data_IF_434772523208
#
_entry.id   IF_434772523208
#
_cell.length_a   1.000
_cell.length_b   1.000
_cell.length_c   1.000
_cell.angle_alpha   90.00
_cell.angle_beta   90.00
_cell.angle_gamma   90.00
#
_symmetry.space_group_name_H-M   'P 1'
#
loop_
_entity.id
_entity.type
_entity.pdbx_description
1 polymer ?
#
# COMPACT_ATOMS: atom_id res chain seq x y z
N UNK A 1 20.56 36.84 -46.44
CA UNK A 1 19.65 37.12 -45.26
C UNK A 1 18.87 35.91 -45.29
N UNK A 2 19.28 34.86 -44.75
CA UNK A 2 18.76 33.69 -44.00
C UNK A 2 18.09 33.91 -42.45
N UNK A 3 16.75 33.79 -42.29
CA UNK A 3 16.21 33.76 -41.07
C UNK A 3 16.12 32.17 -40.94
N UNK A 4 17.05 31.64 -39.87
CA UNK A 4 16.85 30.48 -39.31
C UNK A 4 15.94 30.39 -38.05
N UNK A 5 14.60 29.82 -38.82
CA UNK A 5 13.83 28.95 -37.22
C UNK A 5 14.38 28.45 -36.13
N UNK A 6 14.67 28.48 -35.64
CA UNK A 6 14.70 27.90 -34.30
C UNK A 6 13.25 27.62 -33.59
N UNK A 7 12.68 26.36 -34.23
CA UNK A 7 11.87 25.51 -33.34
C UNK A 7 12.42 25.13 -31.78
N UNK A 8 12.01 25.77 -30.84
CA UNK A 8 11.82 25.25 -29.19
C UNK A 8 11.31 24.31 -29.56
N UNK A 9 11.87 22.94 -29.32
CA UNK A 9 11.42 22.20 -28.45
C UNK A 9 10.92 22.16 -27.09
N UNK A 10 9.56 22.41 -26.63
CA UNK A 10 9.03 22.02 -25.52
C UNK A 10 9.01 21.27 -25.36
N UNK A 11 10.35 20.66 -24.51
CA UNK A 11 10.34 19.53 -23.53
C UNK A 11 8.86 19.65 -22.74
N UNK A 12 8.19 18.47 -23.16
CA UNK A 12 7.03 18.07 -22.52
C UNK A 12 7.58 17.25 -21.03
N UNK A 13 7.47 18.47 -19.56
CA UNK A 13 7.74 17.13 -18.55
C UNK A 13 6.36 15.73 -18.92
N UNK A 14 6.98 14.80 -19.07
CA UNK A 14 6.35 13.35 -18.78
C UNK A 14 5.52 13.94 -17.70
N UNK A 15 4.28 13.59 -17.75
CA UNK A 15 2.92 13.64 -16.79
C UNK A 15 3.23 12.34 -16.06
N UNK A 16 4.16 11.94 -15.20
CA UNK A 16 3.76 10.90 -14.07
C UNK A 16 2.65 10.34 -13.70
N UNK A 17 1.20 11.12 -13.83
CA UNK A 17 0.32 10.86 -13.30
C UNK A 17 -0.82 10.42 -14.21
N UNK A 18 -1.51 9.04 -13.69
CA UNK A 18 -2.74 8.80 -14.51
C UNK A 18 -3.35 9.89 -14.97
N UNK A 19 -4.03 9.70 -16.36
CA UNK A 19 -5.06 10.29 -17.29
C UNK A 19 -6.27 11.03 -15.86
N UNK A 20 -6.79 11.81 -16.50
CA UNK A 20 -8.20 12.33 -15.28
C UNK A 20 -9.07 12.67 -16.29
N UNK A 21 -10.39 12.14 -15.78
CA UNK A 21 -11.64 11.94 -16.60
C UNK A 21 -12.87 12.63 -15.68
N UNK A 22 -13.96 13.21 -16.57
CA UNK A 22 -15.25 13.18 -15.62
C UNK A 22 -15.80 12.07 -15.38
N UNK A 23 -16.34 11.87 -14.41
CA UNK A 23 -17.04 10.75 -14.27
C UNK A 23 -18.11 10.25 -15.36
N UNK A 24 -18.62 10.89 -15.70
CA UNK A 24 -20.16 10.93 -16.87
C UNK A 24 -19.25 10.70 -18.04
N UNK A 25 -18.04 11.37 -18.52
CA UNK A 25 -17.27 11.29 -19.73
C UNK A 25 -16.88 9.45 -20.15
N UNK A 26 -16.56 8.81 -18.50
CA UNK A 26 -16.56 7.40 -18.67
C UNK A 26 -17.91 6.53 -17.53
N UNK A 27 -19.03 7.18 -18.41
CA UNK A 27 -20.39 6.63 -18.09
C UNK A 27 -20.79 6.07 -16.44
N UNK A 28 -20.04 7.41 -15.89
CA UNK A 28 -20.71 6.91 -14.23
C UNK A 28 -21.00 7.88 -14.42
N UNK A 29 -22.30 8.41 -13.07
CA UNK A 29 -22.74 9.45 -12.82
C UNK A 29 -22.21 9.79 -11.26
N UNK A 30 -21.79 11.57 -11.59
CA UNK A 30 -20.83 11.71 -10.62
C UNK A 30 -22.04 11.62 -8.86
N UNK A 31 -23.05 11.41 -8.75
CA UNK A 31 -23.29 11.06 -7.29
C UNK A 31 -23.28 10.03 -7.22
N UNK A 32 -23.15 8.93 -7.88
CA UNK A 32 -22.49 7.40 -7.55
C UNK A 32 -21.19 7.69 -7.09
N UNK A 33 -20.41 8.57 -7.68
CA UNK A 33 -19.14 8.53 -7.31
C UNK A 33 -19.22 9.35 -5.38
N UNK A 34 -19.79 10.48 -5.41
CA UNK A 34 -20.14 11.00 -4.21
C UNK A 34 -20.82 10.52 -2.93
N UNK A 35 -21.51 9.45 -3.71
CA UNK A 35 -22.27 8.62 -2.78
C UNK A 35 -21.25 7.91 -1.95
N UNK A 36 -20.30 6.72 -3.11
CA UNK A 36 -19.29 6.03 -2.35
C UNK A 36 -18.49 6.73 -1.49
N UNK A 37 -17.95 7.90 -1.70
CA UNK A 37 -17.09 8.61 -0.91
C UNK A 37 -18.08 9.40 0.56
N UNK A 38 -18.96 10.09 0.32
CA UNK A 38 -19.97 10.12 1.68
C UNK A 38 -19.85 8.92 2.40
N UNK A 39 -20.50 7.77 1.99
CA UNK A 39 -20.37 6.85 2.56
C UNK A 39 -19.46 5.96 3.52
N UNK A 40 -18.17 6.06 2.53
CA UNK A 40 -16.67 5.95 3.21
C UNK A 40 -16.44 6.80 4.34
N UNK A 41 -16.52 8.38 4.26
CA UNK A 41 -16.27 9.08 5.00
C UNK A 41 -17.22 9.12 6.53
N UNK A 42 -18.39 8.68 6.14
CA UNK A 42 -19.19 8.39 7.84
C UNK A 42 -18.68 7.58 8.36
N UNK A 43 -17.89 5.91 8.12
CA UNK A 43 -18.19 4.75 8.86
C UNK A 43 -17.24 5.52 9.94
N UNK A 44 -17.91 4.72 11.29
CA UNK A 44 -17.60 4.42 12.47
C UNK A 44 -16.19 3.77 12.68
N UNK A 45 -14.90 4.22 13.85
CA UNK A 45 -14.36 4.01 13.58
C UNK A 45 -13.53 3.83 12.55
N UNK A 46 -13.12 4.28 11.65
CA UNK A 46 -12.50 4.65 10.36
C UNK A 46 -12.42 5.93 9.87
N UNK A 47 -10.56 5.97 9.73
CA UNK A 47 -10.37 6.83 9.27
C UNK A 47 -10.21 6.83 7.35
N UNK A 48 -10.68 7.56 6.68
CA UNK A 48 -10.24 7.04 5.27
C UNK A 48 -9.24 8.21 5.32
N UNK A 49 -7.94 7.57 4.59
CA UNK A 49 -6.70 8.08 4.14
C UNK A 49 -6.71 8.61 2.68
N UNK A 50 -7.28 7.72 1.59
CA UNK A 50 -7.26 7.78 0.43
C UNK A 50 -8.08 7.03 -0.56
N UNK A 51 -9.09 7.45 -1.17
CA UNK A 51 -9.89 6.64 -2.56
C UNK A 51 -9.61 7.34 -3.50
N UNK A 52 -9.26 6.47 -4.87
CA UNK A 52 -9.10 6.95 -5.91
C UNK A 52 -9.80 5.79 -6.94
N UNK A 53 -10.58 6.25 -7.74
CA UNK A 53 -11.44 5.38 -8.54
C UNK A 53 -11.05 5.83 -9.79
N UNK A 54 -11.01 4.50 -10.64
CA UNK A 54 -10.18 4.70 -12.15
C UNK A 54 -11.40 3.80 -12.93
N UNK A 55 -11.78 4.19 -13.86
CA UNK A 55 -12.44 3.27 -15.53
C UNK A 55 -11.68 3.66 -16.44
N UNK A 56 -11.78 3.00 -18.05
CA UNK A 56 -11.47 3.10 -18.52
C UNK A 56 -9.62 3.66 -18.69
N UNK A 57 -9.04 3.01 -17.61
CA UNK A 57 -7.45 3.39 -17.11
C UNK A 57 -7.61 5.15 -16.85
N UNK A 58 -8.91 5.85 -16.62
CA UNK A 58 -8.89 7.14 -15.91
C UNK A 58 -9.52 7.41 -14.84
N UNK A 59 -8.18 8.13 -13.83
CA UNK A 59 -8.82 8.81 -12.69
C UNK A 59 -10.38 9.63 -12.87
N UNK A 60 -11.60 8.95 -12.35
CA UNK A 60 -13.12 9.33 -12.49
C UNK A 60 -13.45 10.16 -11.13
N UNK A 61 -12.75 9.83 -9.99
CA UNK A 61 -12.60 10.48 -8.75
C UNK A 61 -11.65 10.49 -7.24
N UNK A 62 -11.31 11.32 -6.77
CA UNK A 62 -10.11 10.82 -5.95
C UNK A 62 -10.54 11.69 -4.47
N UNK A 63 -10.31 11.59 -3.63
CA UNK A 63 -10.63 12.15 -2.39
C UNK A 63 -8.66 11.46 -1.49
N UNK A 64 -8.54 12.81 -0.93
CA UNK A 64 -6.99 12.46 -0.20
C UNK A 64 -7.61 13.68 1.70
N UNK A 65 -8.33 13.27 2.49
CA UNK A 65 -9.18 13.77 3.31
C UNK A 65 -7.70 14.27 4.30
N UNK A 66 -8.33 15.48 4.93
CA UNK A 66 -7.02 16.27 5.37
C UNK A 66 -6.73 15.57 6.68
N UNK A 67 -5.30 15.15 7.47
CA UNK A 67 -4.25 15.68 6.75
C UNK A 67 -3.44 14.67 6.03
N UNK A 68 -4.25 13.80 5.19
CA UNK A 68 -3.71 13.32 4.08
C UNK A 68 -3.30 13.44 2.78
N UNK A 69 -2.58 13.59 2.28
CA UNK A 69 -2.01 14.43 0.70
C UNK A 69 -1.95 13.27 -0.43
N UNK A 70 -1.65 13.28 -1.47
CA UNK A 70 -1.64 12.44 -3.14
C UNK A 70 0.01 11.80 -2.72
N UNK A 71 0.51 12.73 -2.10
CA UNK A 71 2.36 12.95 -2.34
C UNK A 71 2.55 11.76 -0.73
N UNK A 72 1.70 11.35 -0.38
CA UNK A 72 2.21 10.66 0.82
C UNK A 72 2.24 9.31 0.71
N UNK A 73 3.24 8.50 0.72
CA UNK A 73 3.32 6.82 0.67
C UNK A 73 2.68 6.62 1.90
N UNK A 74 1.86 5.39 1.71
CA UNK A 74 0.90 4.34 2.90
C UNK A 74 1.78 3.26 3.24
N UNK A 75 1.25 3.01 4.19
CA UNK A 75 1.82 1.78 4.65
C UNK A 75 0.95 0.69 3.85
N UNK A 76 1.00 -0.81 3.38
CA UNK A 76 0.20 -1.29 2.61
C UNK A 76 -0.18 -2.81 2.99
N UNK A 77 0.64 -3.12 4.40
CA UNK A 77 0.27 -4.07 5.26
C UNK A 77 0.79 -5.55 4.10
N UNK A 78 -0.55 -6.22 3.74
CA UNK A 78 -0.24 -7.18 2.78
C UNK A 78 -0.93 -7.22 1.84
N UNK A 79 -0.98 -6.08 1.09
CA UNK A 79 -0.77 -6.22 -0.06
C UNK A 79 0.01 -5.96 -0.44
N UNK A 80 1.26 -5.74 -0.16
CA UNK A 80 2.48 -6.05 -0.53
C UNK A 80 2.58 -7.64 -1.28
N UNK A 81 1.67 -8.30 -0.73
CA UNK A 81 1.90 -9.89 -1.02
C UNK A 81 1.81 -10.06 -2.59
N UNK A 82 0.51 -9.23 -2.90
CA UNK A 82 0.48 -9.07 -4.54
C UNK A 82 2.29 -8.75 -5.31
N UNK A 83 2.52 -7.95 -4.87
CA UNK A 83 3.47 -7.19 -5.25
C UNK A 83 4.95 -8.52 -5.70
N UNK A 84 4.45 -9.53 -4.61
CA UNK A 84 5.66 -10.38 -4.36
C UNK A 84 5.39 -11.60 -5.43
N UNK A 85 4.01 -11.82 -5.42
CA UNK A 85 3.35 -12.42 -6.41
C UNK A 85 3.61 -12.49 -7.81
N UNK A 86 3.86 -11.03 -8.00
CA UNK A 86 4.25 -10.46 -9.45
C UNK A 86 5.46 -10.08 -9.67
N UNK A 87 6.60 -10.42 -8.64
CA UNK A 87 8.22 -10.59 -8.74
C UNK A 87 8.96 -12.45 -8.71
N UNK A 88 7.61 -12.89 -8.69
CA UNK A 88 7.57 -14.08 -8.78
C UNK A 88 7.75 -14.84 -10.37
N UNK A 89 6.45 -14.06 -10.44
CA UNK A 89 6.20 -14.24 -12.05
C UNK A 89 6.90 -13.85 -13.37
N UNK A 90 8.14 -12.62 -13.09
CA UNK A 90 8.97 -12.41 -13.57
C UNK A 90 9.95 -12.97 -13.49
N UNK A 91 10.49 -13.10 -11.98
CA UNK A 91 11.90 -14.14 -11.81
C UNK A 91 11.29 -16.10 -13.05
N UNK A 92 9.82 -16.43 -13.06
CA UNK A 92 9.82 -17.60 -13.84
C UNK A 92 9.63 -16.93 -15.44
N UNK A 93 9.31 -16.03 -16.13
CA UNK A 93 9.32 -15.43 -17.06
C UNK A 93 10.94 -14.77 -17.44
N UNK A 94 11.34 -14.66 -16.64
CA UNK A 94 13.31 -14.40 -16.92
C UNK A 94 13.89 -16.03 -16.67
N UNK A 95 13.03 -16.98 -16.66
CA UNK A 95 13.95 -18.68 -16.41
C UNK A 95 14.48 -18.80 -15.21
N UNK A 96 14.63 -18.24 -14.48
CA UNK A 96 15.42 -17.96 -13.46
C UNK A 96 14.67 -18.86 -11.92
N UNK A 97 13.08 -19.28 -12.06
CA UNK A 97 12.67 -20.05 -11.04
C UNK A 97 11.28 -20.41 -11.84
N UNK A 98 11.15 -21.97 -11.55
CA UNK A 98 9.83 -22.71 -11.57
C UNK A 98 9.19 -22.61 -10.38
N UNK A 99 7.80 -23.30 -10.53
CA UNK A 99 6.62 -23.44 -9.72
C UNK A 99 6.85 -24.56 -8.83
N UNK A 100 7.22 -25.37 -9.62
CA UNK A 100 7.75 -26.66 -8.87
C UNK A 100 9.24 -26.72 -8.23
N UNK A 101 9.96 -25.61 -8.21
CA UNK A 101 11.00 -26.13 -7.64
C UNK A 101 10.90 -26.05 -5.75
N UNK A 102 11.77 -26.75 -5.67
CA UNK A 102 11.66 -26.89 -3.88
C UNK A 102 12.47 -25.81 -3.33
N UNK A 103 11.49 -25.47 -1.96
CA UNK A 103 11.78 -24.59 -1.49
C UNK A 103 13.30 -24.32 -0.53
N UNK A 104 13.41 -25.82 0.20
CA UNK A 104 14.89 -26.23 0.61
C UNK A 104 15.75 -26.14 -0.17
N UNK A 105 15.92 -26.58 -1.15
CA UNK A 105 16.93 -26.34 -2.24
C UNK A 105 17.60 -24.71 -2.54
N UNK A 106 16.41 -23.55 -2.35
CA UNK A 106 17.37 -21.98 -2.13
C UNK A 106 18.34 -21.97 -1.38
N UNK A 107 17.88 -22.93 -0.36
CA UNK A 107 18.96 -22.53 1.15
C UNK A 107 19.20 -23.41 1.99
N UNK A 108 20.33 -24.64 1.26
CA UNK A 108 20.33 -25.64 1.47
C UNK A 108 21.85 -25.34 2.58
N UNK A 109 22.15 -24.67 2.96
CA UNK A 109 23.27 -24.49 4.41
C UNK A 109 22.01 -23.73 5.38
N UNK A 110 20.78 -23.44 5.28
CA UNK A 110 19.93 -23.27 6.50
C UNK A 110 18.94 -23.97 6.42
N UNK A 111 19.11 -25.45 6.00
CA UNK A 111 17.98 -26.51 6.28
C UNK A 111 18.40 -27.26 7.51
N UNK A 112 17.84 -27.89 8.64
CA UNK A 112 17.93 -29.03 9.71
C UNK A 112 18.50 -29.69 8.99
N UNK A 113 19.27 -30.47 10.29
CA UNK A 113 19.88 -32.08 10.38
C UNK A 113 19.02 -32.77 9.62
N UNK A 114 17.71 -32.73 9.87
CA UNK A 114 16.75 -33.43 9.37
C UNK A 114 15.97 -33.52 9.08
N UNK A 115 15.76 -33.12 8.04
CA UNK A 115 14.56 -32.56 6.60
C UNK A 115 13.85 -33.87 6.48
N UNK A 116 12.46 -33.57 6.80
CA UNK A 116 11.18 -34.31 6.79
C UNK A 116 10.83 -34.07 5.09
N UNK A 117 10.06 -35.15 4.64
CA UNK A 117 9.63 -35.48 3.42
C UNK A 117 8.91 -34.33 2.80
N UNK A 118 7.87 -33.70 4.03
CA UNK A 118 7.13 -32.38 3.61
C UNK A 118 8.05 -31.27 3.42
N UNK A 119 8.73 -31.24 4.11
CA UNK A 119 9.96 -29.83 4.02
C UNK A 119 10.66 -30.08 2.82
N UNK A 120 10.79 -31.35 2.33
CA UNK A 120 11.64 -31.68 0.85
C UNK A 120 11.31 -31.73 -0.27
N UNK A 121 9.44 -32.03 -0.05
CA UNK A 121 8.47 -31.57 -1.07
C UNK A 121 7.71 -30.17 -1.30
N UNK A 122 7.80 -29.52 -0.46
CA UNK A 122 7.08 -27.89 -0.70
C UNK A 122 7.79 -27.18 -1.61
N UNK A 123 7.00 -26.73 -2.19
CA UNK A 123 7.09 -25.58 -3.63
C UNK A 123 7.32 -24.30 -3.73
N UNK A 124 7.25 -23.54 -4.56
CA UNK A 124 7.15 -22.32 -4.79
C UNK A 124 5.68 -22.26 -4.85
N UNK A 125 5.50 -23.02 -5.39
CA UNK A 125 4.06 -22.86 -5.40
C UNK A 125 3.07 -23.08 -4.52
N UNK A 126 3.23 -24.18 -2.94
CA UNK A 126 2.71 -23.61 -1.89
C UNK A 126 2.75 -22.23 -1.13
N UNK A 127 4.15 -21.80 -1.03
CA UNK A 127 3.89 -20.52 -1.11
C UNK A 127 3.26 -19.78 -1.60
N UNK A 128 3.08 -19.68 -2.61
CA UNK A 128 2.26 -18.42 -3.66
C UNK A 128 0.68 -19.22 -3.46
N UNK A 129 0.20 -19.98 -2.88
CA UNK A 129 -1.05 -20.31 -2.45
C UNK A 129 -1.27 -20.50 -1.20
N UNK A 130 -0.28 -19.72 -0.47
CA UNK A 130 -0.43 -20.53 1.36
C UNK A 130 -0.47 -21.44 1.45
N UNK A 131 -0.31 -22.62 1.21
CA UNK A 131 -0.30 -24.29 1.55
C UNK A 131 0.67 -24.86 1.84
N UNK A 132 2.01 -23.68 2.31
CA UNK A 132 3.07 -24.81 3.16
C UNK A 132 3.11 -25.66 3.50
N UNK A 133 2.00 -25.80 4.58
CA UNK A 133 1.89 -27.04 5.50
C UNK A 133 2.55 -26.45 6.83
N UNK A 134 3.43 -25.42 6.76
CA UNK A 134 3.70 -24.77 7.65
C UNK A 134 2.39 -23.95 8.65
N UNK A 135 2.17 -24.13 10.22
CA UNK A 135 1.72 -23.53 11.08
C UNK A 135 1.94 -21.84 11.27
N UNK A 136 0.98 -20.83 10.50
CA UNK A 136 1.85 -19.63 10.66
C UNK A 136 2.13 -19.31 11.87
N UNK A 137 3.08 -18.14 12.25
CA UNK A 137 3.92 -18.10 13.57
C UNK A 137 4.04 -16.25 13.37
N UNK A 138 3.30 -15.37 13.32
CA UNK A 138 3.85 -14.39 13.53
C UNK A 138 4.90 -13.57 14.32
N UNK A 139 4.85 -14.27 15.40
CA UNK A 139 5.45 -13.39 16.97
C UNK A 139 7.40 -14.29 16.39
N UNK A 140 7.56 -15.11 15.42
CA UNK A 140 8.89 -15.70 14.84
C UNK A 140 9.80 -14.68 14.47
N UNK A 141 9.04 -13.29 13.87
CA UNK A 141 9.95 -12.16 13.53
C UNK A 141 10.53 -11.21 14.83
N UNK A 142 9.74 -11.45 16.27
CA UNK A 142 10.24 -10.89 17.10
C UNK A 142 11.36 -11.54 17.74
N UNK A 143 11.27 -12.70 17.82
CA UNK A 143 11.85 -13.93 18.37
C UNK A 143 13.35 -14.12 18.12
N UNK A 144 13.53 -14.18 16.50
CA UNK A 144 14.99 -14.36 15.95
C UNK A 144 15.41 -13.42 15.41
N UNK A 145 16.34 -13.52 14.21
CA UNK A 145 17.13 -12.38 13.62
C UNK A 145 17.32 -13.32 12.58
N UNK A 146 17.11 -14.63 12.25
CA UNK A 146 17.28 -15.84 11.44
C UNK A 146 15.95 -16.28 11.39
N UNK A 147 15.22 -15.88 10.11
CA UNK A 147 14.09 -16.34 9.83
C UNK A 147 14.24 -16.96 8.86
N UNK A 148 14.61 -17.14 8.02
CA UNK A 148 14.45 -18.40 6.78
C UNK A 148 14.73 -19.71 7.93
N UNK A 149 16.08 -19.57 8.60
CA UNK A 149 16.19 -21.27 9.18
C UNK A 149 15.15 -21.15 9.78
N UNK A 150 14.60 -20.28 11.04
CA UNK A 150 13.71 -20.64 11.45
C UNK A 150 12.25 -20.98 10.86
N UNK A 151 12.24 -20.72 9.89
CA UNK A 151 10.71 -21.16 8.96
C UNK A 151 11.35 -22.09 8.56
N UNK A 152 12.28 -23.08 8.15
CA UNK A 152 12.97 -24.02 7.56
C UNK A 152 12.65 -25.04 8.33
N UNK A 153 12.93 -25.18 9.79
CA UNK A 153 13.06 -25.85 10.97
C UNK A 153 11.63 -26.19 11.59
N UNK A 154 10.31 -25.65 10.97
CA UNK A 154 9.10 -25.77 11.54
C UNK A 154 8.67 -27.08 11.05
N UNK A 155 7.92 -27.91 11.70
CA UNK A 155 6.95 -28.58 11.69
C UNK A 155 6.40 -28.41 10.05
N UNK A 156 6.47 -29.46 9.30
CA UNK A 156 5.50 -29.52 7.96
C UNK A 156 4.59 -30.37 7.75
N UNK A 157 3.17 -30.24 7.48
CA UNK A 157 2.21 -31.28 6.79
C UNK A 157 2.25 -30.84 5.95
N UNK A 158 1.42 -31.84 5.38
CA UNK A 158 1.29 -31.80 3.83
C UNK A 158 0.89 -31.23 2.77
N UNK A 159 2.18 -30.16 1.98
CA UNK A 159 2.19 -29.07 1.18
C UNK A 159 1.24 -29.19 0.18
N UNK A 160 0.74 -27.60 -0.28
CA UNK A 160 -0.61 -28.12 -1.10
C UNK A 160 -2.18 -28.33 -0.89
N UNK A 161 -2.40 -28.44 0.34
CA UNK A 161 -3.34 -29.46 0.70
C UNK A 161 -4.14 -28.67 1.54
N UNK A 162 -3.95 -27.67 2.28
CA UNK A 162 -4.70 -27.14 3.48
C UNK A 162 -3.92 -25.98 2.87
N UNK A 163 -5.20 -24.63 3.02
CA UNK A 163 -4.94 -23.36 2.90
C UNK A 163 -4.65 -22.74 4.81
N UNK A 164 -3.25 -22.13 4.64
CA UNK A 164 -3.32 -21.38 6.06
C UNK A 164 -2.38 -20.05 5.36
N UNK A 165 -3.20 -19.13 5.88
CA UNK A 165 -2.89 -17.45 5.74
C UNK A 165 -1.09 -17.24 6.43
N UNK A 166 -0.10 -17.11 5.69
CA UNK A 166 1.57 -16.99 6.03
C UNK A 166 1.74 -16.00 5.72
N UNK A 167 2.15 -14.75 6.62
CA UNK A 167 3.14 -13.86 6.12
C UNK A 167 4.31 -13.88 5.72
N UNK A 168 4.96 -15.01 6.47
CA UNK A 168 6.07 -15.81 6.45
C UNK A 168 6.62 -16.77 5.29
N UNK A 169 5.36 -17.49 4.84
CA UNK A 169 5.70 -18.28 3.34
C UNK A 169 5.72 -17.30 2.49
N UNK A 170 5.31 -15.24 2.48
CA UNK A 170 5.66 -14.83 1.49
C UNK A 170 7.06 -13.92 1.71
N UNK A 171 7.47 -14.18 3.06
CA UNK A 171 8.95 -13.35 3.19
C UNK A 171 9.57 -14.53 2.58
N UNK A 172 9.58 -16.04 2.31
CA UNK A 172 10.12 -16.73 1.47
C UNK A 172 10.20 -16.79 0.18
N UNK A 173 8.98 -16.50 -0.30
CA UNK A 173 9.23 -15.87 -1.97
C UNK A 173 9.86 -14.61 -2.18
N UNK A 174 10.02 -13.26 -1.20
CA UNK A 174 10.82 -12.71 -1.07
C UNK A 174 12.28 -13.30 -1.43
N UNK A 175 12.59 -13.85 -0.25
CA UNK A 175 14.01 -14.72 -0.05
C UNK A 175 14.64 -15.45 -1.49
N UNK A 176 13.65 -15.80 -1.94
CA UNK A 176 14.28 -16.69 -3.21
C UNK A 176 13.97 -15.75 -4.43
N UNK A 177 13.42 -14.45 -4.38
CA UNK A 177 13.26 -13.61 -5.71
C UNK A 177 15.10 -13.06 -5.69
N UNK A 178 15.19 -12.63 -4.32
CA UNK A 178 16.49 -11.84 -3.91
C UNK A 178 17.53 -12.94 -4.52
N UNK A 179 17.46 -14.27 -4.06
CA UNK A 179 18.63 -15.46 -4.19
C UNK A 179 18.81 -15.74 -6.00
N UNK A 180 17.37 -15.62 -6.31
CA UNK A 180 17.42 -16.26 -7.61
C UNK A 180 17.81 -14.68 -8.88
N UNK A 181 17.89 -13.61 -8.22
CA UNK A 181 17.77 -12.60 -9.28
C UNK A 181 19.12 -11.93 -8.91
N UNK A 182 19.93 -12.35 -8.03
CA UNK A 182 21.05 -11.25 -7.11
C UNK A 182 20.50 -9.51 -6.69
N UNK A 183 19.28 -9.51 -6.61
CA UNK A 183 18.70 -8.00 -6.27
C UNK A 183 18.10 -8.16 -5.12
N UNK A 184 17.93 -7.18 -4.08
CA UNK A 184 16.72 -6.99 -3.74
C UNK A 184 15.30 -7.23 -4.18
N UNK A 185 14.34 -7.77 -4.06
CA UNK A 185 13.03 -7.91 -4.33
C UNK A 185 12.24 -6.36 -4.72
N UNK A 186 12.80 -5.30 -3.74
CA UNK A 186 12.32 -3.44 -4.36
C UNK A 186 13.04 -3.19 -5.16
N UNK A 187 14.19 -3.89 -5.50
CA UNK A 187 15.20 -2.67 -6.86
C UNK A 187 14.95 -4.26 -7.96
N UNK A 188 14.67 -5.72 -8.11
CA UNK A 188 13.96 -6.08 -8.91
C UNK A 188 12.74 -5.37 -9.40
N UNK A 189 11.57 -5.12 -8.50
CA UNK A 189 10.62 -4.82 -8.67
C UNK A 189 10.98 -3.39 -9.34
N UNK A 190 11.71 -2.07 -8.99
CA UNK A 190 12.17 -1.15 -9.66
C UNK A 190 12.55 -1.17 -11.24
N UNK A 191 13.42 -2.12 -11.30
CA UNK A 191 13.65 -2.29 -12.34
C UNK A 191 12.80 -2.89 -13.43
N UNK A 192 12.23 -3.98 -13.40
CA UNK A 192 11.09 -4.43 -14.21
C UNK A 192 9.72 -3.76 -13.92
N UNK A 193 9.05 -3.43 -13.08
CA UNK A 193 7.88 -2.71 -13.13
C UNK A 193 7.76 -1.12 -12.49
N UNK A 194 8.42 -0.74 -11.17
CA UNK A 194 8.18 0.31 -11.28
C UNK A 194 8.69 1.20 -11.95
N UNK A 195 10.15 1.35 -12.45
CA UNK A 195 10.32 2.81 -13.27
C UNK A 195 9.71 2.57 -14.64
N UNK A 196 8.98 1.48 -15.12
CA UNK A 196 8.51 1.56 -16.60
C UNK A 196 7.05 1.96 -16.10
N UNK A 197 6.71 2.05 -15.21
CA UNK A 197 5.41 2.49 -14.68
C UNK A 197 5.65 4.45 -14.18
N UNK A 198 6.67 4.75 -13.97
CA UNK A 198 6.85 5.84 -13.26
C UNK A 198 6.50 5.75 -11.90
N UNK A 199 6.75 4.59 -11.13
CA UNK A 199 6.56 4.72 -9.90
C UNK A 199 8.16 4.94 -9.43
N UNK A 200 7.79 5.93 -8.64
CA UNK A 200 9.59 6.34 -7.96
C UNK A 200 9.73 6.72 -6.77
N UNK A 201 8.34 6.79 -6.15
CA UNK A 201 8.59 6.87 -4.38
C UNK A 201 8.05 5.80 -3.89
N UNK A 202 8.70 4.61 -3.43
CA UNK A 202 8.66 3.83 -2.87
C UNK A 202 9.80 2.70 -2.16
N UNK A 203 9.40 2.48 -0.86
CA UNK A 203 9.81 1.73 0.09
C UNK A 203 9.40 0.67 0.52
N UNK A 204 10.19 -0.28 0.98
CA UNK A 204 9.89 -1.60 1.61
C UNK A 204 10.85 -1.74 3.20
N UNK A 205 10.08 -2.17 3.79
CA UNK A 205 10.69 -2.51 5.34
C UNK A 205 11.86 -4.22 4.76
N UNK A 206 12.92 -3.61 5.52
CA UNK A 206 13.88 -5.29 5.59
C UNK A 206 14.00 -5.99 7.16
N UNK A 207 14.40 -6.89 7.06
CA UNK A 207 14.45 -8.11 7.92
C UNK A 207 16.14 -7.65 8.09
N UNK A 208 16.02 -8.48 9.31
CA UNK A 208 17.36 -8.02 10.16
C UNK A 208 18.22 -9.32 8.80
N UNK A 209 17.65 -10.27 7.92
CA UNK A 209 19.05 -10.81 6.73
C UNK A 209 19.29 -10.45 5.85
N UNK A 210 18.40 -8.74 6.04
CA UNK A 210 18.65 -7.62 4.83
C UNK A 210 18.00 -7.94 3.25
N UNK A 211 16.35 -8.90 3.51
CA UNK A 211 15.72 -9.22 3.34
C UNK A 211 14.40 -8.20 2.90
N UNK A 212 14.33 -7.89 1.72
CA UNK A 212 12.45 -6.85 2.29
C UNK A 212 11.78 -7.90 2.21
N UNK A 213 10.62 -7.26 2.99
CA UNK A 213 9.97 -8.57 4.41
C UNK A 213 8.78 -9.48 3.47
N UNK A 214 8.64 -8.51 2.54
CA UNK A 214 7.06 -9.34 1.22
C UNK A 214 5.85 -9.41 1.59
N UNK A 215 6.06 -10.28 2.83
CA UNK A 215 4.37 -10.13 3.18
C UNK A 215 3.59 -9.22 3.92
N UNK A 216 4.61 -8.00 4.18
CA UNK A 216 4.03 -6.64 4.31
C UNK A 216 5.39 -5.86 4.20
N UNK A 217 5.30 -4.17 4.87
CA UNK A 217 6.19 -3.46 4.37
C UNK A 217 6.23 -2.42 3.45
N UNK A 218 5.33 -2.65 2.53
CA UNK A 218 5.66 -2.22 1.27
C UNK A 218 5.26 -0.37 1.59
N UNK A 219 5.68 0.56 1.18
CA UNK A 219 5.44 2.27 1.39
C UNK A 219 5.36 2.60 0.11
N UNK A 220 3.94 3.16 -0.20
CA UNK A 220 4.00 3.63 -1.39
C UNK A 220 2.67 4.22 -1.61
N UNK A 221 2.95 5.44 -3.04
CA UNK A 221 1.41 6.60 -2.84
C UNK A 221 0.30 5.81 -3.33
N UNK A 222 -1.14 6.06 -3.39
CA UNK A 222 -2.45 5.63 -3.50
C UNK A 222 -2.38 5.47 -5.51
N UNK A 223 -1.75 7.07 -5.89
CA UNK A 223 -1.70 6.83 -7.38
C UNK A 223 -0.96 5.68 -8.07
N UNK A 224 0.08 5.21 -7.25
CA UNK A 224 1.18 4.39 -7.86
C UNK A 224 0.46 2.49 -7.12
N UNK A 225 -0.54 3.00 -6.62
CA UNK A 225 -1.49 1.52 -6.36
C UNK A 225 -2.68 1.30 -7.67
N UNK A 226 -3.05 2.72 -7.92
CA UNK A 226 -4.14 2.58 -9.28
C UNK A 226 -3.24 2.49 -10.13
N UNK A 227 -2.08 2.64 -10.51
CA UNK A 227 -1.27 2.23 -11.77
C UNK A 227 -1.19 0.29 -11.77
N UNK A 228 -0.53 0.15 -10.65
CA UNK A 228 -0.39 -1.38 -10.26
C UNK A 228 -1.69 -2.04 -10.41
N UNK A 229 -2.77 -1.95 -10.03
CA UNK A 229 -4.31 -2.03 -10.10
C UNK A 229 -4.76 -2.46 -11.84
N UNK A 230 -4.02 -1.28 -12.41
CA UNK A 230 -4.73 -1.22 -13.34
C UNK A 230 -3.81 -1.87 -14.63
N UNK A 231 -2.59 -2.21 -14.75
CA UNK A 231 -1.50 -3.35 -14.66
C UNK A 231 -2.23 -4.52 -14.50
N UNK A 232 -2.69 -4.86 -13.96
CA UNK A 232 -3.44 -5.99 -13.31
C UNK A 232 -4.81 -6.09 -14.09
N UNK A 233 -5.78 -5.21 -14.07
CA UNK A 233 -6.45 -5.43 -14.64
C UNK A 233 -6.60 -5.50 -16.70
N UNK A 234 -5.19 -4.86 -17.08
CA UNK A 234 -5.12 -4.34 -18.23
C UNK A 234 -4.25 -6.27 -18.65
N UNK A 235 -4.54 -7.55 -17.78
CA UNK A 235 -3.75 -8.71 -18.12
C UNK A 235 -2.12 -8.35 -18.00
N UNK A 236 -1.24 -7.50 -17.19
CA UNK A 236 0.23 -6.67 -17.72
C UNK A 236 0.33 -5.93 -18.65
N UNK A 237 -0.24 -5.54 -19.14
CA UNK A 237 0.07 -4.56 -20.20
C UNK A 237 0.39 -2.96 -19.48
N UNK A 238 1.26 -1.79 -19.88
CA UNK A 238 1.60 -1.10 -19.53
C UNK A 238 1.91 0.15 -21.01
N UNK A 239 1.41 1.27 -21.34
CA UNK A 239 1.84 1.89 -22.31
C UNK A 239 1.75 0.96 -23.57
N UNK A 240 1.12 0.14 -23.68
CA UNK A 240 1.13 -0.93 -24.82
C UNK A 240 2.37 -1.96 -24.69
N UNK A 241 2.73 -2.06 -23.41
CA UNK A 241 4.27 -2.68 -23.46
C UNK A 241 3.54 -3.89 -22.24
N UNK A 242 4.13 -5.36 -22.76
CA UNK A 242 3.94 -6.33 -21.63
C UNK A 242 5.28 -6.53 -20.63
N UNK A 243 4.79 -6.04 -19.74
CA UNK A 243 5.51 -5.80 -18.31
C UNK A 243 5.42 -7.16 -17.54
N UNK A 244 4.01 -7.62 -17.41
CA UNK A 244 3.95 -9.29 -16.86
C UNK A 244 3.43 -9.96 -17.37
N UNK A 245 3.86 -11.09 -17.62
CA UNK A 245 3.08 -12.03 -18.56
C UNK A 245 1.58 -12.27 -18.59
N UNK A 246 0.66 -12.45 -19.13
CA UNK A 246 -0.87 -12.06 -19.26
C UNK A 246 -1.21 -13.24 -18.87
N UNK A 247 -0.35 -14.35 -18.64
CA UNK A 247 -0.82 -16.20 -18.10
C UNK A 247 -0.54 -16.23 -16.98
N UNK A 248 0.46 -14.78 -16.25
CA UNK A 248 0.85 -14.89 -15.24
C UNK A 248 -0.47 -13.82 -14.47
N UNK A 249 -1.15 -12.98 -14.96
CA UNK A 249 -1.73 -12.17 -14.16
C UNK A 249 -3.23 -13.18 -14.18
N UNK A 250 -3.47 -13.41 -14.96
CA UNK A 250 -4.49 -14.73 -14.88
C UNK A 250 -4.26 -15.67 -13.93
N UNK A 251 -3.11 -16.69 -13.58
CA UNK A 251 -2.95 -17.40 -12.71
C UNK A 251 -3.09 -16.45 -11.26
N UNK A 252 -2.85 -15.38 -11.21
CA UNK A 252 -2.51 -14.41 -9.80
C UNK A 252 -4.07 -14.58 -9.65
N UNK A 253 -4.70 -13.61 -10.43
CA UNK A 253 -5.89 -13.49 -10.36
C UNK A 253 -7.06 -14.54 -10.47
N UNK A 254 -7.10 -16.16 -10.55
CA UNK A 254 -7.39 -17.06 -10.61
C UNK A 254 -7.59 -17.71 -9.46
N UNK A 255 -8.97 -18.24 -9.42
CA UNK A 255 -9.38 -19.22 -7.96
C UNK A 255 -8.15 -20.42 -7.80
N UNK A 256 -6.95 -20.71 -6.72
CA UNK A 256 -6.08 -21.75 -6.94
C UNK A 256 -6.63 -22.72 -5.74
N UNK A 257 -6.78 -21.98 -4.69
CA UNK A 257 -7.74 -22.50 -3.24
C UNK A 257 -8.47 -21.62 -2.62
N UNK A 258 -9.42 -22.06 -1.93
CA UNK A 258 -10.67 -21.01 -1.45
C UNK A 258 -10.83 -20.29 -1.90
N UNK A 259 -10.48 -19.14 -1.66
CA UNK A 259 -11.05 -17.47 -2.79
C UNK A 259 -9.78 -16.98 -2.35
N UNK A 260 -8.29 -18.11 -2.88
CA UNK A 260 -7.55 -17.08 -3.29
C UNK A 260 -6.79 -17.70 -4.31
N UNK A 261 -5.98 -16.93 -5.08
CA UNK A 261 -5.13 -16.85 -6.15
C UNK A 261 -3.76 -17.08 -5.64
N UNK A 262 -2.59 -16.92 -6.58
CA UNK A 262 -1.44 -16.06 -6.24
C UNK A 262 -1.26 -14.40 -5.69
N UNK A 263 -1.16 -14.74 -4.85
CA UNK A 263 -0.71 -13.53 -3.31
C UNK A 263 -1.71 -12.59 -3.80
N UNK A 264 -3.23 -13.07 -3.85
CA UNK A 264 -4.36 -11.90 -4.10
C UNK A 264 -5.80 -12.92 -3.44
N UNK A 265 -6.82 -11.57 -3.20
CA UNK A 265 -8.08 -12.65 -2.72
C UNK A 265 -8.97 -11.78 -3.95
N UNK A 266 -9.75 -13.50 -3.96
CA UNK A 266 -11.27 -13.35 -4.87
C UNK A 266 -12.22 -12.67 -3.69
N UNK A 267 -13.47 -11.58 -4.78
CA UNK A 267 -13.77 -10.70 -3.69
C UNK A 267 -15.75 -11.49 -3.83
N UNK A 268 -16.12 -11.23 -2.81
CA UNK A 268 -17.73 -10.87 -3.31
C UNK A 268 -18.33 -11.17 -4.04
N UNK A 269 -18.15 -9.90 -5.20
CA UNK A 269 -18.52 -9.72 -6.06
C UNK A 269 -17.97 -10.47 -7.24
N UNK A 270 -18.77 -11.36 -8.21
CA UNK A 270 -18.41 -11.86 -8.95
C UNK A 270 -16.87 -11.46 -10.24
N UNK A 271 -16.02 -12.10 -10.72
CA UNK A 271 -15.14 -11.91 -11.07
C UNK A 271 -14.05 -10.34 -10.54
N UNK A 272 -14.53 -10.17 -9.59
CA UNK A 272 -13.58 -8.88 -9.14
C UNK A 272 -12.37 -9.69 -7.97
N UNK A 273 -11.39 -9.11 -8.05
CA UNK A 273 -9.93 -9.53 -7.36
C UNK A 273 -9.67 -8.60 -6.52
N UNK A 274 -9.01 -8.76 -5.07
CA UNK A 274 -8.12 -7.44 -4.76
C UNK A 274 -7.17 -7.94 -3.81
N UNK A 275 -6.10 -6.75 -3.59
CA UNK A 275 -5.09 -6.85 -2.71
C UNK A 275 -5.71 -6.61 -1.56
N UNK A 276 -5.38 -6.57 -0.37
CA UNK A 276 -6.31 -6.76 1.07
C UNK A 276 -4.98 -6.75 1.95
N UNK A 277 -5.24 -5.77 2.42
CA UNK A 277 -4.07 -5.30 3.61
C UNK A 277 -4.92 -5.06 4.84
N UNK A 278 -4.12 -5.10 6.39
CA UNK A 278 -4.62 -4.96 7.44
C UNK A 278 -5.22 -3.50 7.56
N UNK A 279 -5.43 -3.39 8.59
CA UNK A 279 -6.78 -2.03 8.81
C UNK A 279 -7.14 -1.45 7.75
N UNK A 280 -7.70 -2.08 6.29
CA UNK A 280 -8.71 -1.57 5.78
C UNK A 280 -7.71 -0.90 4.09
N UNK A 281 -6.70 -1.46 3.90
CA UNK A 281 -6.00 -1.40 2.64
C UNK A 281 -6.46 -2.30 1.72
N UNK A 282 -7.02 -1.47 0.31
CA UNK A 282 -7.73 -2.23 -0.71
C UNK A 282 -6.96 -1.56 -1.94
N UNK A 283 -6.97 -2.51 -3.13
CA UNK A 283 -6.68 -2.52 -4.43
C UNK A 283 -7.83 -3.34 -4.80
N UNK A 284 -9.25 -3.00 -5.42
CA UNK A 284 -10.21 -3.79 -6.04
C UNK A 284 -9.89 -3.53 -7.07
N UNK A 285 -10.29 -4.89 -8.18
CA UNK A 285 -10.14 -4.52 -9.58
C UNK A 285 -11.31 -5.30 -10.25
N UNK A 286 -11.81 -4.77 -10.81
CA UNK A 286 -13.44 -4.99 -11.56
C UNK A 286 -13.09 -5.13 -12.44
N UNK A 287 -12.62 -6.47 -13.34
CA UNK A 287 -12.68 -6.64 -15.21
C UNK A 287 -13.78 -6.33 -15.76
N UNK A 288 -15.26 -6.73 -15.03
CA UNK A 288 -16.58 -6.36 -16.21
C UNK A 288 -17.25 -5.00 -16.05
N UNK A 289 -16.09 -4.04 -15.58
CA UNK A 289 -16.52 -2.59 -15.40
C UNK A 289 -15.28 -1.65 -15.87
N UNK A 290 -14.57 -2.41 -16.23
CA UNK A 290 -13.15 -1.85 -16.61
C UNK A 290 -12.94 -0.73 -15.53
N UNK A 291 -12.93 -1.16 -13.79
CA UNK A 291 -13.01 -0.40 -12.78
C UNK A 291 -11.59 -0.80 -11.68
N UNK A 292 -10.86 -0.33 -11.49
CA UNK A 292 -10.12 -0.19 -10.26
C UNK A 292 -10.75 1.05 -9.05
N UNK A 293 -10.74 0.59 -8.26
CA UNK A 293 -11.01 1.09 -6.74
C UNK A 293 -9.54 1.10 -5.71
N UNK A 294 -8.79 1.91 -5.26
CA UNK A 294 -7.69 2.15 -4.23
C UNK A 294 -8.51 2.54 -3.06
N UNK A 295 -8.25 2.31 -1.98
CA UNK A 295 -9.04 2.75 -0.74
C UNK A 295 -7.86 2.69 0.61
N UNK A 296 -7.41 3.34 1.03
CA UNK A 296 -6.38 3.30 2.18
C UNK A 296 -7.19 4.23 3.55
N UNK A 297 -6.65 3.16 4.44
CA UNK A 297 -7.84 3.85 5.31
C UNK A 297 -6.78 3.36 6.96
N UNK A 298 -7.26 3.41 8.19
CA UNK A 298 -7.02 3.02 9.49
C UNK A 298 -8.75 2.69 10.33
N UNK A 299 -8.68 1.58 9.84
CA UNK A 299 -10.35 0.70 10.24
C UNK A 299 -10.13 -0.02 11.34
N UNK A 300 -11.33 -0.18 12.53
CA UNK A 300 -10.97 -0.92 13.36
C UNK A 300 -12.39 -2.00 13.14
N UNK A 301 -13.35 -1.57 12.37
CA UNK A 301 -14.55 -2.23 11.29
C UNK A 301 -14.32 -3.49 10.51
N UNK A 302 -15.16 -4.62 10.20
CA UNK A 302 -15.08 -5.53 9.54
C UNK A 302 -14.54 -4.84 8.07
N UNK A 303 -13.57 -5.41 7.09
CA UNK A 303 -13.00 -4.54 6.24
C UNK A 303 -14.08 -5.21 5.11
N UNK A 304 -14.95 -5.84 4.98
CA UNK A 304 -16.02 -6.45 4.16
C UNK A 304 -17.08 -5.05 4.13
N UNK A 305 -17.08 -4.05 5.22
CA UNK A 305 -17.66 -2.89 4.83
C UNK A 305 -17.34 -2.22 3.64
N UNK A 306 -16.07 -1.77 3.82
CA UNK A 306 -15.99 -1.10 2.38
C UNK A 306 -15.55 -1.55 1.28
N UNK A 307 -15.98 -2.75 1.04
CA UNK A 307 -16.08 -3.30 -0.26
C UNK A 307 -17.48 -3.48 -0.65
N UNK A 308 -18.48 -3.23 0.10
CA UNK A 308 -19.96 -3.86 0.21
C UNK A 308 -20.38 -2.18 -0.25
N UNK A 309 -19.80 -1.04 -0.14
CA UNK A 309 -20.01 0.17 -0.23
C UNK A 309 -19.78 0.59 -1.66
N UNK A 310 -18.75 -0.14 -2.39
CA UNK A 310 -18.13 -0.02 -3.63
C UNK A 310 -19.54 -0.87 -4.74
N UNK A 311 -19.76 -2.11 -4.04
CA UNK A 311 -20.56 -3.28 -4.86
C UNK A 311 -22.01 -2.19 -4.35
N UNK A 312 -22.35 -1.68 -3.70
CA UNK A 312 -23.88 -1.69 -3.51
C UNK A 312 -24.41 0.55 -3.80
N UNK A 313 -23.35 1.35 -4.09
CA UNK A 313 -23.43 2.36 -3.93
C UNK A 313 -22.64 2.65 -5.30
N UNK A 314 -21.60 1.91 -6.10
CA UNK A 314 -20.85 2.91 -7.20
C UNK A 314 -21.58 1.63 -8.21
N UNK A 315 -20.84 0.25 -8.47
CA UNK A 315 -20.91 -0.64 -9.32
C UNK A 315 -22.93 -0.67 -9.49
N UNK A 316 -23.99 -0.73 -9.02
CA UNK A 316 -25.22 -0.45 -9.48
C UNK A 316 -25.19 0.72 -10.50
N UNK A 317 -24.34 1.69 -10.54
CA UNK A 317 -24.70 3.05 -10.77
C UNK A 317 -23.82 3.08 -12.66
N UNK A 318 -22.99 1.79 -12.88
CA UNK A 318 -22.24 1.81 -13.61
C UNK A 318 -22.84 0.77 -14.97
N UNK A 319 -24.04 1.42 -16.03
CA UNK A 319 -24.94 0.45 -16.56
C UNK A 319 -24.36 0.28 -18.22
N UNK A 320 -23.14 1.06 -18.13
CA UNK A 320 -22.98 0.86 -19.61
C UNK A 320 -21.52 1.53 -20.02
N UNK A 321 -20.34 1.71 -21.27
CA UNK A 321 -19.52 2.19 -21.53
C UNK A 321 -19.88 4.16 -22.41
N UNK A 322 -20.78 3.98 -22.61
CA UNK A 322 -21.53 5.01 -22.93
C UNK A 322 -21.27 6.77 -22.09
N UNK A 323 -20.79 8.00 -22.37
CA UNK A 323 -20.71 8.81 -21.65
C UNK A 323 -21.97 9.32 -21.61
N UNK A 324 -22.21 9.91 -20.50
CA UNK A 324 -23.87 10.62 -19.62
C UNK A 324 -23.41 12.00 -19.89
N UNK A 325 -24.74 12.93 -19.95
CA UNK A 325 -24.30 14.19 -20.13
C UNK A 325 -24.17 14.57 -18.41
N UNK A 326 -23.01 15.32 -18.65
CA UNK A 326 -22.80 16.03 -17.51
C UNK A 326 -23.34 16.98 -16.96
N UNK A 327 -23.94 17.41 -15.79
CA UNK A 327 -24.58 18.10 -15.20
C UNK A 327 -23.96 18.62 -14.07
N UNK A 328 -24.59 19.25 -13.17
CA UNK A 328 -23.97 19.88 -11.63
C UNK A 328 -23.70 19.12 -10.31
N UNK A 329 -23.42 17.60 -10.88
CA UNK A 329 -23.49 16.72 -9.90
C UNK A 329 -22.12 16.86 -9.89
N UNK A 330 -21.51 16.78 -11.19
CA UNK A 330 -19.83 17.09 -11.29
C UNK A 330 -19.08 18.12 -10.90
N UNK A 331 -19.74 19.53 -10.63
CA UNK A 331 -19.32 20.59 -10.01
C UNK A 331 -19.39 20.39 -8.22
N UNK A 332 -20.39 19.33 -7.96
CA UNK A 332 -20.67 19.14 -6.67
C UNK A 332 -19.49 18.38 -6.08
N UNK A 333 -19.47 17.11 -6.78
CA UNK A 333 -18.49 15.99 -6.54
C UNK A 333 -17.23 16.86 -6.86
N UNK A 334 -16.34 17.67 -7.39
CA UNK A 334 -15.46 18.68 -7.27
C UNK A 334 -15.33 19.24 -5.71
N UNK A 335 -16.47 20.45 -5.73
CA UNK A 335 -16.14 21.16 -4.59
C UNK A 335 -16.26 19.84 -3.16
N UNK A 336 -16.85 18.97 -2.86
CA UNK A 336 -16.55 17.62 -1.88
C UNK A 336 -15.19 17.26 -1.50
N UNK A 337 -14.69 16.40 -3.07
CA UNK A 337 -13.23 16.34 -2.84
C UNK A 337 -12.48 17.26 -2.70
N UNK A 338 -12.21 18.49 -2.57
CA UNK A 338 -11.25 18.87 -1.87
C UNK A 338 -11.91 19.75 -0.35
N UNK A 339 -12.92 19.29 0.24
CA UNK A 339 -13.60 19.76 1.47
C UNK A 339 -13.44 18.54 2.64
N UNK A 340 -13.22 17.28 2.34
CA UNK A 340 -13.48 16.04 2.76
C UNK A 340 -11.93 16.10 3.91
N UNK A 341 -12.24 16.17 5.28
CA UNK A 341 -11.26 16.08 6.20
C UNK A 341 -11.35 14.80 7.47
N UNK A 342 -10.31 14.24 7.86
CA UNK A 342 -10.77 13.85 9.34
C UNK A 342 -10.91 15.01 10.55
N UNK A 343 -11.70 14.21 11.51
CA UNK A 343 -12.17 14.85 12.48
C UNK A 343 -11.11 15.98 13.18
N UNK A 344 -10.95 16.86 13.47
CA UNK A 344 -10.17 17.75 14.03
C UNK A 344 -10.88 17.84 15.64
N UNK A 345 -9.15 17.49 16.56
CA UNK A 345 -9.79 17.87 17.86
C UNK A 345 -10.35 18.98 18.46
N UNK A 346 -11.52 19.01 19.55
CA UNK A 346 -12.55 19.80 19.72
C UNK A 346 -12.06 19.88 20.58
N UNK A 347 -11.91 21.85 21.10
CA UNK A 347 -11.51 22.24 22.27
C UNK A 347 -11.12 23.83 22.31
N UNK A 348 -10.53 24.30 23.57
CA UNK A 348 -10.63 25.99 23.68
C UNK A 348 -9.55 26.03 23.46
N UNK A 349 -9.21 27.20 22.44
CA UNK A 349 -7.53 27.59 21.98
C UNK A 349 -6.89 28.08 23.37
N UNK A 350 -7.29 28.53 24.61
CA UNK A 350 -6.29 28.33 25.16
C UNK A 350 -7.01 27.43 26.65
N UNK A 351 -6.12 27.35 27.79
CA UNK A 351 -6.02 26.92 28.94
C UNK A 351 -5.38 27.87 30.12
N UNK A 352 -5.75 28.01 31.33
CA UNK A 352 -5.08 28.29 32.44
C UNK A 352 -3.84 27.67 32.39
N UNK A 353 -3.45 26.41 32.21
CA UNK A 353 -1.78 25.96 32.09
C UNK A 353 -0.79 26.77 31.27
N UNK A 354 -1.53 27.53 30.22
CA UNK A 354 -0.22 28.10 29.03
C UNK A 354 0.85 28.47 29.84
N UNK A 355 0.27 29.38 31.01
CA UNK A 355 1.21 29.91 32.13
C UNK A 355 2.45 29.39 32.36
N UNK A 356 1.98 27.95 32.78
CA UNK A 356 2.74 27.16 33.55
C UNK A 356 3.99 26.06 32.74
N UNK A 357 3.52 26.12 31.09
CA UNK A 357 4.17 24.66 30.61
C UNK A 357 4.63 26.03 29.07
N UNK A 358 4.32 26.55 28.85
CA UNK A 358 4.74 28.03 27.91
C UNK A 358 6.00 28.64 28.39
N UNK A 359 7.22 27.99 26.85
CA UNK A 359 8.50 28.47 26.69
C UNK A 359 9.23 27.57 27.18
N UNK A 360 8.66 26.69 28.38
CA UNK A 360 9.97 25.81 29.65
C UNK A 360 9.99 24.63 28.82
N UNK A 361 11.43 24.41 28.91
CA UNK A 361 11.94 23.15 29.10
C UNK A 361 11.30 21.82 29.93
N UNK A 362 10.58 20.51 29.28
CA UNK A 362 10.15 19.77 30.47
C UNK A 362 10.85 18.75 29.84
N UNK A 363 11.40 18.07 30.86
CA UNK A 363 12.13 17.01 31.01
C UNK A 363 11.27 16.02 31.03
N UNK A 364 11.74 14.92 30.25
CA UNK A 364 10.49 13.19 29.96
C UNK A 364 11.72 12.53 30.58
N UNK A 365 10.89 11.17 31.02
CA UNK A 365 11.86 10.01 31.88
C UNK A 365 11.88 9.38 30.30
N UNK A 366 13.03 8.13 30.53
CA UNK A 366 12.94 7.51 29.31
C UNK A 366 12.01 6.55 28.56
N UNK A 367 11.63 7.22 27.62
CA UNK A 367 10.48 6.41 26.38
C UNK A 367 10.97 5.80 25.42
N UNK A 368 10.05 5.42 25.18
CA UNK A 368 10.15 4.64 23.16
C UNK A 368 10.38 5.04 22.08
N UNK A 369 10.17 6.76 22.53
CA UNK A 369 10.51 7.44 21.45
C UNK A 369 11.73 7.99 21.44
N UNK A 370 12.52 8.03 22.39
CA UNK A 370 14.21 9.06 22.44
C UNK A 370 13.61 10.41 22.83
N UNK A 371 12.71 10.79 23.09
CA UNK A 371 12.51 11.73 23.68
C UNK A 371 12.88 12.60 24.58
N UNK A 372 13.81 13.67 24.74
CA UNK A 372 14.93 13.70 26.08
C UNK A 372 13.68 14.69 26.73
N UNK A 373 13.41 16.16 26.15
CA UNK A 373 12.73 17.29 26.21
C UNK A 373 12.00 17.85 25.90
N UNK A 374 10.86 18.61 25.92
CA UNK A 374 9.61 19.01 24.98
C UNK A 374 9.84 20.19 25.43
N UNK A 375 9.69 21.54 24.25
CA UNK A 375 9.38 22.90 24.82
C UNK A 375 7.82 23.45 24.06
N UNK A 376 6.40 23.70 24.86
CA UNK A 376 5.63 24.18 24.29
C UNK A 376 5.21 25.68 23.97
N UNK A 377 5.37 26.29 22.36
CA UNK A 377 5.14 27.71 22.06
C UNK A 377 4.05 27.90 21.84
N UNK A 378 3.12 28.32 22.32
CA UNK A 378 1.37 29.09 22.19
C UNK A 378 1.79 29.96 21.72
N UNK A 379 0.89 29.75 20.33
CA UNK A 379 0.61 30.88 19.17
C UNK A 379 -0.80 31.14 19.24
N UNK A 380 -1.39 32.32 18.53
CA UNK A 380 -2.66 32.72 18.56
C UNK A 380 -3.47 31.45 17.37
N UNK A 381 -3.21 30.91 16.53
CA UNK A 381 -3.70 29.50 15.71
C UNK A 381 -2.90 28.41 16.14
N UNK A 382 -1.61 28.34 16.29
CA UNK A 382 -1.17 27.01 16.59
C UNK A 382 -0.37 26.76 18.21
N UNK A 383 -0.02 25.60 18.13
CA UNK A 383 1.28 24.87 19.58
C UNK A 383 2.28 24.87 18.93
N UNK A 384 3.19 25.36 18.80
CA UNK A 384 4.85 24.80 18.20
C UNK A 384 5.01 23.71 19.21
N UNK A 385 5.06 22.07 18.96
CA UNK A 385 5.81 21.59 20.11
C UNK A 385 7.48 21.10 19.55
N UNK A 386 8.30 22.25 20.28
CA UNK A 386 9.61 21.29 20.08
C UNK A 386 9.93 20.03 20.70
N UNK A 387 10.81 19.40 20.18
CA UNK A 387 11.18 18.10 20.37
C UNK A 387 12.50 17.98 20.54
N UNK A 388 13.21 17.48 21.39
CA UNK A 388 14.59 17.38 21.87
C UNK A 388 15.08 15.89 22.04
N UNK A 389 15.28 15.16 21.08
CA UNK A 389 16.04 13.71 21.19
C UNK A 389 16.86 13.17 22.11
N UNK A 390 17.33 12.33 22.53
CA UNK A 390 18.85 11.88 23.34
C UNK A 390 19.81 12.26 22.80
N UNK A 391 19.74 12.32 21.76
CA UNK A 391 20.86 12.13 20.66
C UNK A 391 21.39 13.49 20.03
N UNK A 392 20.36 14.46 20.32
CA UNK A 392 20.20 16.02 20.77
C UNK A 392 20.04 16.87 19.56
N UNK A 393 19.04 15.89 18.66
CA UNK A 393 17.98 16.43 17.87
C UNK A 393 17.20 16.88 17.94
N UNK A 394 16.58 18.28 17.09
CA UNK A 394 15.43 19.00 17.32
C UNK A 394 14.87 19.35 16.17
N UNK A 395 13.35 19.13 16.41
CA UNK A 395 12.84 19.32 15.50
C UNK A 395 11.42 19.74 16.18
N UNK A 396 10.41 20.60 15.02
CA UNK A 396 9.30 21.02 15.70
C UNK A 396 8.12 20.28 15.22
N UNK A 397 6.98 20.21 15.72
CA UNK A 397 5.38 19.36 15.77
C UNK A 397 4.92 21.01 15.78
N UNK A 398 3.79 21.04 14.64
CA UNK A 398 2.58 21.63 14.27
C UNK A 398 1.00 21.21 14.66
N UNK A 399 0.98 21.58 15.86
CA UNK A 399 -0.64 21.22 16.36
C UNK A 399 -1.24 22.89 15.93
N UNK A 400 -2.46 22.29 15.04
CA UNK A 400 -3.56 23.59 14.34
C UNK A 400 -4.67 23.69 15.25
N UNK A 401 -5.36 24.90 15.58
CA UNK A 401 -6.36 24.79 16.63
C UNK A 401 -7.56 24.64 15.48
N UNK A 402 -8.04 23.59 15.86
CA UNK A 402 -9.71 23.06 14.94
C UNK A 402 -9.42 23.06 13.39
N UNK A 403 -7.77 22.64 13.51
CA UNK A 403 -7.12 22.51 11.51
C UNK A 403 -6.34 21.76 11.68
N UNK A 404 -6.61 20.86 10.66
CA UNK A 404 -4.86 20.07 10.45
C UNK A 404 -3.36 20.86 10.14
N UNK A 405 -2.31 20.46 10.25
CA UNK A 405 -1.17 21.56 9.77
C UNK A 405 -0.18 20.35 9.18
N UNK A 406 0.42 20.72 8.56
CA UNK A 406 1.66 19.98 7.79
C UNK A 406 3.06 20.43 8.35
N UNK A 407 3.41 19.92 8.79
CA UNK A 407 4.68 19.76 9.23
C UNK A 407 5.54 18.81 8.31
N UNK A 408 7.06 19.16 8.07
CA UNK A 408 7.92 18.29 7.77
C UNK A 408 9.21 18.24 8.73
N UNK A 409 9.92 17.13 9.27
CA UNK A 409 10.58 17.32 10.43
C UNK A 409 12.41 16.88 9.52
N UNK A 410 12.95 17.74 9.58
CA UNK A 410 14.40 17.75 8.65
C UNK A 410 15.30 17.12 8.99
N UNK A 411 15.20 15.60 8.05
CA UNK A 411 16.75 14.26 8.43
C UNK A 411 15.47 13.20 9.06
N UNK A 412 13.92 13.47 8.78
CA UNK A 412 13.15 12.07 9.22
C UNK A 412 12.03 12.03 7.50
N UNK A 413 12.53 11.71 6.47
CA UNK A 413 11.82 11.95 5.87
C UNK A 413 10.59 10.93 5.95
N UNK A 414 9.40 11.57 5.43
CA UNK A 414 8.15 10.81 5.58
C UNK A 414 8.33 9.75 4.96
N UNK A 415 8.14 8.58 6.55
CA UNK A 415 8.48 7.22 5.79
C UNK A 415 9.63 6.73 6.08
N UNK A 416 10.85 7.42 6.54
CA UNK A 416 11.95 6.59 6.37
C UNK A 416 12.16 5.49 7.72
N UNK A 417 12.18 4.34 7.11
CA UNK A 417 12.19 2.99 7.82
C UNK A 417 13.37 2.59 8.43
N UNK A 418 14.16 3.68 8.25
CA UNK A 418 15.65 3.96 9.03
C UNK A 418 15.21 4.32 10.65
N UNK A 419 14.32 4.86 10.70
CA UNK A 419 13.61 5.79 11.89
C UNK A 419 13.14 4.52 13.26
N UNK A 420 13.45 3.20 12.68
CA UNK A 420 13.26 1.82 14.01
C UNK A 420 12.01 2.18 14.46
N UNK A 421 10.98 2.58 13.78
CA UNK A 421 9.23 2.27 14.11
C UNK A 421 9.30 3.46 15.15
N UNK A 422 9.72 4.60 14.61
CA UNK A 422 9.50 5.91 14.77
C UNK A 422 8.64 6.86 14.41
N UNK A 423 7.65 6.96 14.51
CA UNK A 423 6.70 7.59 13.55
C UNK A 423 6.66 6.96 12.30
N UNK A 424 5.61 6.22 12.08
CA UNK A 424 4.77 5.56 10.77
C UNK A 424 3.49 6.90 10.85
N UNK A 425 3.51 7.81 9.67
CA UNK A 425 3.01 8.80 10.03
C UNK A 425 1.43 8.55 10.57
N UNK A 426 0.94 9.76 11.48
CA UNK A 426 -0.44 8.94 12.13
C UNK A 426 -0.84 7.91 12.40
N UNK A 427 -0.37 7.25 12.56
CA UNK A 427 -0.79 6.05 13.66
C UNK A 427 -1.55 6.06 15.00
N UNK A 428 -2.07 6.97 15.30
CA UNK A 428 -2.59 7.30 16.82
C UNK A 428 -3.42 5.67 17.19
N UNK A 429 -3.31 5.83 18.34
CA UNK A 429 -2.93 4.64 19.33
C UNK A 429 -5.04 3.92 18.80
#
# INVERSE_FOLDING_TARGET
MFLGLLGALAAHAQINELPRSTPEAEGVPSKAVTALFDSLMALPKTDIHSVVVLRHGKVIGEIYPAPFAPEYRHTMYSCSKTFVGAAVGLAIADNRLLLTDRVGTFFPELLPDSVSANLADMTVRDLLTMTSGITPDWNMRNLTSDWIRTFLAKPVKTPGKKFEYDSISTYMLSAIVQKVTGMTLLDYLKQKLFTPMHITDVAWEISPEGINTGGWGLHIQSESLAKFGLLLLNRGVWEGRQLLPASWVEQMMTRQIGDYGYQMWLCEYPGAIRMDGALGQYVLIIPDKDMVVVITECTLIDGATQRRLVWNRLLPAVTGDQPLIAGKDYKRLQKKQSSYQLPVVQGKASSSLVGKYADKSIMLEPNKFGWQSLELHFKQKEVIMTVTETNGTKYDLLFGYKQWKKASIEGYPPYSIEAKGRFNGIEGP
#
